data_IF_953559006407
#
_entry.id   IF_953559006407
#
_cell.length_a   1.000
_cell.length_b   1.000
_cell.length_c   1.000
_cell.angle_alpha   90.00
_cell.angle_beta   90.00
_cell.angle_gamma   90.00
#
_symmetry.space_group_name_H-M   'P 1'
#
loop_
_entity.id
_entity.type
_entity.pdbx_description
1 polymer ?
#
# COMPACT_ATOMS: atom_id res chain seq x y z
N UNK A 1 -4.52 -0.56 4.70
CA UNK A 1 -4.98 -0.45 3.65
C UNK A 1 -6.03 1.42 3.88
N UNK A 2 -6.62 2.04 4.58
CA UNK A 2 -6.31 2.94 4.75
C UNK A 2 -5.44 4.32 4.54
N UNK A 3 -4.26 3.95 5.07
CA UNK A 3 -3.34 4.91 4.84
C UNK A 3 -2.93 4.82 3.11
N UNK A 4 -3.04 3.96 2.75
CA UNK A 4 -2.61 3.12 1.45
C UNK A 4 -3.41 4.32 0.61
N UNK A 5 -4.64 4.05 0.43
CA UNK A 5 -6.11 4.91 -0.42
C UNK A 5 -5.69 6.07 -0.01
N UNK A 6 -5.46 6.83 1.10
CA UNK A 6 -5.17 8.22 1.74
C UNK A 6 -3.99 8.52 1.18
N UNK A 7 -2.32 8.01 1.09
CA UNK A 7 -1.56 8.41 0.35
C UNK A 7 -0.68 8.75 -0.89
N UNK A 8 -1.62 7.25 -1.52
CA UNK A 8 -1.27 6.79 -2.85
C UNK A 8 0.49 6.32 -3.82
N UNK A 9 1.16 6.39 -2.31
CA UNK A 9 2.19 6.01 -1.88
C UNK A 9 2.50 4.89 -1.42
N UNK A 10 2.84 3.31 -1.90
CA UNK A 10 3.54 2.43 -1.21
C UNK A 10 4.14 2.28 -0.12
N UNK A 11 5.28 3.37 -0.51
CA UNK A 11 6.69 3.13 0.61
C UNK A 11 6.11 4.26 1.78
N UNK A 12 5.35 5.49 1.37
CA UNK A 12 4.87 6.05 2.40
C UNK A 12 4.00 5.08 3.16
N UNK A 13 3.34 4.41 2.89
CA UNK A 13 2.19 3.88 3.16
C UNK A 13 2.50 2.42 4.47
N UNK A 14 3.54 2.12 3.68
CA UNK A 14 4.86 1.08 4.68
C UNK A 14 5.18 1.45 5.91
N UNK A 15 6.20 2.96 5.54
CA UNK A 15 6.49 3.67 6.41
C UNK A 15 5.96 3.81 7.77
N UNK A 16 4.45 4.69 7.28
CA UNK A 16 3.71 5.13 7.95
C UNK A 16 3.21 4.60 8.77
N UNK A 17 2.28 3.33 8.21
CA UNK A 17 1.90 2.21 8.97
C UNK A 17 2.75 1.13 10.18
N UNK A 18 4.23 0.99 9.65
CA UNK A 18 5.30 0.21 10.34
C UNK A 18 5.52 1.35 11.23
N UNK A 19 5.34 2.96 11.56
CA UNK A 19 5.95 3.36 12.27
C UNK A 19 4.45 3.41 13.64
N UNK A 20 3.37 3.33 13.15
CA UNK A 20 2.08 3.69 13.76
C UNK A 20 1.91 1.83 14.87
N UNK A 21 2.19 0.64 13.87
CA UNK A 21 2.30 -0.64 14.58
C UNK A 21 3.54 -1.12 15.36
N UNK A 22 4.49 -0.50 15.38
CA UNK A 22 5.75 -0.97 15.71
C UNK A 22 5.95 -0.90 17.42
N UNK A 23 5.23 -0.49 18.28
CA UNK A 23 5.13 -0.49 19.74
C UNK A 23 4.05 -1.90 19.84
N UNK A 24 3.47 -2.49 18.96
CA UNK A 24 2.50 -3.76 19.12
C UNK A 24 3.22 -4.99 18.21
N UNK A 25 4.64 -4.58 18.22
CA UNK A 25 5.41 -5.77 17.77
C UNK A 25 6.92 -6.39 19.06
N UNK A 26 6.23 -5.46 20.03
CA UNK A 26 7.69 -5.45 20.97
C UNK A 26 7.55 -6.54 22.10
N UNK A 27 6.65 -7.00 22.53
CA UNK A 27 6.55 -8.42 22.81
C UNK A 27 5.76 -9.93 21.99
N UNK A 28 6.09 -9.57 20.76
CA UNK A 28 5.64 -10.57 19.64
C UNK A 28 6.81 -11.74 19.64
N UNK A 29 6.47 -12.89 19.33
CA UNK A 29 7.35 -13.60 18.32
C UNK A 29 8.06 -13.38 17.32
N UNK A 30 8.87 -14.28 16.86
CA UNK A 30 9.24 -14.07 15.84
C UNK A 30 8.45 -14.21 14.62
N UNK A 31 7.41 -15.16 14.84
CA UNK A 31 6.38 -15.29 13.79
C UNK A 31 5.53 -14.83 13.54
N UNK A 32 4.86 -14.05 14.68
CA UNK A 32 3.89 -13.04 15.24
C UNK A 32 4.49 -11.67 14.20
N UNK A 33 5.75 -11.16 14.53
CA UNK A 33 6.24 -10.13 14.33
C UNK A 33 6.57 -10.35 12.32
N UNK A 34 6.70 -11.19 11.93
CA UNK A 34 6.89 -11.92 10.33
C UNK A 34 5.49 -11.19 9.71
N UNK A 35 4.55 -12.11 10.35
CA UNK A 35 2.75 -11.81 9.52
C UNK A 35 2.52 -10.35 9.97
N UNK A 36 2.99 -9.54 11.04
CA UNK A 36 2.25 -8.06 10.80
C UNK A 36 3.84 -7.50 9.39
N UNK A 37 4.80 -7.85 9.74
CA UNK A 37 5.69 -6.89 8.41
C UNK A 37 4.67 -7.32 7.30
N UNK A 38 4.25 -9.02 7.00
CA UNK A 38 4.03 -9.03 5.50
C UNK A 38 2.09 -8.38 5.61
N UNK A 39 1.59 -8.12 6.89
CA UNK A 39 0.42 -7.48 6.28
C UNK A 39 0.49 -6.37 6.13
N UNK A 40 1.49 -5.41 6.70
CA UNK A 40 2.03 -4.28 6.35
C UNK A 40 2.46 -4.00 5.26
N UNK A 41 3.21 -4.71 4.32
CA UNK A 41 3.53 -4.71 3.05
C UNK A 41 2.20 -5.02 2.08
N UNK A 42 1.52 -6.45 2.55
CA UNK A 42 0.47 -6.33 1.71
C UNK A 42 -0.54 -5.23 1.45
N UNK A 43 -0.68 -4.53 2.57
CA UNK A 43 -1.49 -3.31 2.88
C UNK A 43 -1.29 -2.31 2.20
N UNK A 44 -0.05 -1.84 2.13
CA UNK A 44 0.36 -1.06 1.42
C UNK A 44 0.44 -1.14 -0.19
N UNK A 45 -0.01 -2.24 -0.63
CA UNK A 45 0.30 -2.10 -2.12
C UNK A 45 -1.56 -2.37 -2.87
N UNK A 46 -2.89 -2.37 -1.66
CA UNK A 46 -3.88 -2.75 -2.20
C UNK A 46 -4.38 -1.63 -2.84
N UNK A 47 -5.07 -1.10 -3.99
CA UNK A 47 -6.10 -0.73 -4.53
C UNK A 47 -4.91 0.79 -5.07
N UNK A 48 -4.79 0.96 -6.19
CA UNK A 48 -4.15 2.29 -6.80
C UNK A 48 -4.82 2.43 -7.61
N UNK A 49 -5.12 3.62 -6.93
CA UNK A 49 -6.15 5.05 -8.07
C UNK A 49 -5.41 6.14 -8.50
N UNK A 50 -6.50 7.10 -8.86
CA UNK A 50 -6.25 8.55 -9.41
C UNK A 50 -4.93 9.19 -7.76
N UNK A 51 -4.19 8.78 -7.01
CA UNK A 51 -3.63 9.19 -6.31
C UNK A 51 -2.66 8.64 -6.60
N UNK A 52 -2.28 7.38 -7.21
CA UNK A 52 -0.81 6.87 -7.27
C UNK A 52 0.19 6.97 -8.17
N UNK A 53 1.08 7.30 -8.27
CA UNK A 53 1.68 7.37 -9.62
C UNK A 53 1.63 6.28 -10.76
N UNK A 54 1.42 5.13 -9.69
CA UNK A 54 1.69 3.81 -10.51
C UNK A 54 0.34 3.77 -11.51
N UNK A 55 -0.69 4.22 -11.23
CA UNK A 55 -2.17 4.44 -11.63
C UNK A 55 -1.93 4.94 -12.98
N UNK A 56 -1.56 6.29 -12.63
CA UNK A 56 -0.95 7.07 -14.38
C UNK A 56 -0.11 6.27 -14.69
N UNK A 57 1.34 5.59 -14.56
CA UNK A 57 1.92 5.27 -15.66
C UNK A 57 1.32 4.26 -16.10
N UNK A 58 0.50 2.94 -15.43
CA UNK A 58 -0.42 2.11 -16.21
C UNK A 58 -1.37 2.80 -16.95
N UNK A 59 -1.77 3.53 -17.06
CA UNK A 59 -2.93 4.40 -18.11
C UNK A 59 -2.25 4.54 -19.12
N UNK A 60 -1.24 5.54 -18.76
CA UNK A 60 -0.54 5.97 -19.66
C UNK A 60 0.14 5.04 -20.73
N UNK A 61 1.00 4.53 -20.14
CA UNK A 61 1.81 3.28 -20.82
C UNK A 61 0.61 2.88 -21.87
N UNK A 62 -0.39 1.92 -21.65
CA UNK A 62 -1.50 1.18 -22.34
C UNK A 62 -2.98 2.41 -22.93
N UNK A 63 -2.07 3.53 -22.90
CA UNK A 63 -3.37 4.94 -23.29
C UNK A 63 -4.54 4.43 -23.26
N UNK A 64 -4.76 4.18 -21.81
CA UNK A 64 -5.97 3.90 -21.72
C UNK A 64 -6.98 5.38 -21.06
N UNK A 65 -8.34 5.07 -20.56
CA UNK A 65 -9.08 6.08 -19.66
C UNK A 65 -8.79 6.05 -18.79
N UNK A 66 -9.53 7.05 -17.63
CA UNK A 66 -9.38 6.42 -16.54
C UNK A 66 -10.18 5.39 -15.77
N UNK A 67 -11.44 5.41 -16.49
CA UNK A 67 -12.41 4.26 -16.10
C UNK A 67 -12.37 3.07 -15.94
N UNK A 68 -10.73 2.74 -17.44
CA UNK A 68 -10.77 1.81 -17.71
C UNK A 68 -9.46 1.14 -17.20
N UNK A 69 -8.87 2.22 -16.64
CA UNK A 69 -7.52 1.96 -15.70
C UNK A 69 -8.13 1.72 -14.29
N UNK A 70 -9.10 2.52 -13.34
CA UNK A 70 -9.82 1.88 -12.64
C UNK A 70 -10.23 0.31 -12.40
N UNK A 71 -11.17 0.06 -13.03
CA UNK A 71 -11.16 -1.46 -13.61
C UNK A 71 -10.36 -2.64 -13.85
N UNK A 72 -9.20 -1.97 -13.99
CA UNK A 72 -7.98 -3.55 -13.90
C UNK A 72 -7.59 -3.54 -12.64
#
# INVERSE_FOLDING_TARGET
VAIRLATGSATVATISAAGLVAPLAADMSTAHAALLVLAVGAGSLFFSHVNDAGFWLVKEYFGMDVGQTVKT
#
